data_IF_854620883820
#
_entry.id   IF_854620883820
#
_cell.length_a   1.000
_cell.length_b   1.000
_cell.length_c   1.000
_cell.angle_alpha   90.00
_cell.angle_beta   90.00
_cell.angle_gamma   90.00
#
_symmetry.space_group_name_H-M   'P 1'
#
loop_
_entity.id
_entity.type
_entity.pdbx_description
1 polymer ?
#
# COMPACT_ATOMS: atom_id res chain seq x y z
N UNK A 1 -2.00 63.73 -46.42
CA UNK A 1 -1.28 64.55 -45.39
C UNK A 1 -0.82 63.49 -44.40
N UNK A 2 0.33 63.83 -43.35
CA UNK A 2 1.06 62.78 -42.17
C UNK A 2 0.71 61.24 -42.27
N UNK A 3 1.40 60.40 -42.48
CA UNK A 3 2.92 60.34 -41.20
C UNK A 3 2.69 59.83 -39.80
N UNK A 4 3.47 59.15 -39.32
CA UNK A 4 4.69 57.99 -39.68
C UNK A 4 4.69 56.65 -38.82
N UNK A 5 5.82 56.03 -39.14
CA UNK A 5 6.55 55.01 -37.91
C UNK A 5 6.88 55.17 -36.51
N UNK A 6 6.70 54.24 -35.73
CA UNK A 6 7.93 53.27 -34.87
C UNK A 6 8.21 51.67 -35.23
N UNK A 7 8.66 50.89 -35.35
CA UNK A 7 10.30 51.46 -35.54
C UNK A 7 10.85 50.30 -33.84
N UNK A 8 11.74 49.15 -34.59
CA UNK A 8 12.25 48.42 -33.40
C UNK A 8 13.09 48.79 -32.48
N UNK A 9 13.19 48.46 -30.84
CA UNK A 9 14.47 48.34 -30.25
C UNK A 9 14.34 46.92 -29.46
N UNK A 10 15.35 46.22 -29.07
CA UNK A 10 15.75 45.68 -28.56
C UNK A 10 16.95 46.06 -27.25
N UNK A 11 17.17 45.65 -26.05
CA UNK A 11 18.26 46.36 -24.65
C UNK A 11 17.81 46.38 -23.98
N UNK A 12 17.68 46.19 -22.50
CA UNK A 12 18.92 45.17 -21.98
C UNK A 12 18.74 45.41 -20.66
N UNK A 13 18.89 43.82 -20.01
CA UNK A 13 19.63 43.77 -18.66
C UNK A 13 19.44 45.02 -17.60
N UNK A 14 19.20 45.23 -16.58
CA UNK A 14 19.75 45.93 -15.34
C UNK A 14 19.01 45.10 -14.13
N UNK A 15 20.28 44.06 -13.32
CA UNK A 15 19.82 43.97 -12.32
C UNK A 15 19.89 45.41 -10.86
N UNK A 16 19.45 44.85 -10.19
CA UNK A 16 19.26 46.08 -8.76
C UNK A 16 19.55 44.78 -7.49
N UNK A 17 20.64 45.13 -7.19
CA UNK A 17 21.25 44.52 -5.84
C UNK A 17 20.99 45.37 -4.86
N UNK A 18 20.38 45.08 -3.27
CA UNK A 18 20.54 45.68 -2.36
C UNK A 18 19.87 45.24 -1.06
N UNK A 19 20.90 45.24 0.03
CA UNK A 19 21.61 44.37 0.73
C UNK A 19 21.97 43.95 2.40
N UNK A 20 21.91 42.88 3.01
CA UNK A 20 22.26 42.93 4.56
C UNK A 20 20.96 42.35 5.56
N UNK A 21 21.23 41.14 6.54
CA UNK A 21 21.77 40.58 6.60
C UNK A 21 21.26 39.52 7.84
N UNK A 22 21.89 38.49 8.01
CA UNK A 22 23.31 37.94 8.27
C UNK A 22 23.67 36.60 8.82
N UNK A 23 24.54 35.71 8.20
CA UNK A 23 25.12 34.28 8.88
C UNK A 23 24.17 33.24 8.67
N UNK A 24 24.71 32.36 7.83
CA UNK A 24 24.49 30.71 7.83
C UNK A 24 25.51 30.42 9.01
N UNK A 25 25.32 29.06 9.35
CA UNK A 25 26.21 28.39 10.59
C UNK A 25 27.45 27.61 9.77
N UNK A 26 28.20 27.48 10.24
CA UNK A 26 29.29 26.23 9.27
C UNK A 26 28.98 24.79 10.24
N UNK A 27 28.88 23.90 8.99
CA UNK A 27 28.99 22.25 9.21
C UNK A 27 29.22 22.19 10.71
N UNK A 28 28.84 21.76 11.42
CA UNK A 28 29.67 21.20 13.10
C UNK A 28 29.08 20.14 13.49
N UNK A 29 29.91 19.39 13.26
CA UNK A 29 29.96 17.82 14.32
C UNK A 29 28.86 16.84 14.40
N UNK A 30 29.05 15.44 13.78
CA UNK A 30 27.99 14.49 13.78
C UNK A 30 27.11 14.61 15.10
N UNK A 31 25.51 14.72 15.30
CA UNK A 31 24.78 14.39 16.39
C UNK A 31 25.11 12.87 16.60
N UNK A 32 25.27 12.62 17.75
CA UNK A 32 25.16 11.62 18.84
C UNK A 32 23.60 10.71 18.61
N UNK A 33 23.68 9.55 18.81
CA UNK A 33 22.52 8.47 18.13
C UNK A 33 20.98 9.08 19.05
N UNK A 34 20.18 9.03 17.78
CA UNK A 34 19.27 9.22 18.16
C UNK A 34 18.56 8.59 19.52
N UNK A 35 17.70 9.62 20.50
CA UNK A 35 17.94 7.97 21.51
C UNK A 35 16.11 7.78 21.43
N UNK A 36 16.51 6.57 21.36
CA UNK A 36 15.12 5.89 21.17
C UNK A 36 13.73 6.66 21.54
N UNK A 37 12.84 6.50 21.06
CA UNK A 37 10.85 6.59 21.73
C UNK A 37 11.08 5.37 22.51
N UNK A 38 10.74 5.30 23.68
CA UNK A 38 10.22 3.99 24.50
C UNK A 38 9.22 3.71 23.97
N UNK A 39 8.68 2.33 23.41
CA UNK A 39 7.52 1.74 22.62
C UNK A 39 6.83 2.22 24.17
N UNK A 40 6.17 3.13 24.03
CA UNK A 40 4.52 3.28 24.90
C UNK A 40 3.44 2.69 24.06
N UNK A 41 2.70 1.99 25.20
CA UNK A 41 1.09 2.18 24.42
C UNK A 41 0.96 3.46 24.19
N UNK A 42 0.68 3.13 22.92
CA UNK A 42 -0.02 4.81 22.36
C UNK A 42 -1.69 4.56 23.15
N UNK A 43 -2.34 5.90 22.64
CA UNK A 43 -3.79 5.83 23.60
C UNK A 43 -4.66 4.99 22.77
N UNK A 44 -5.48 4.10 23.32
CA UNK A 44 -6.11 3.26 23.18
C UNK A 44 -7.08 3.46 21.97
N UNK A 45 -7.36 3.44 21.15
CA UNK A 45 -7.80 3.47 20.17
C UNK A 45 -9.62 3.32 20.66
N UNK A 46 -10.38 3.60 20.89
CA UNK A 46 -11.96 3.30 21.57
C UNK A 46 -12.64 2.99 19.98
N UNK A 47 -12.83 1.48 20.16
CA UNK A 47 -13.32 0.88 19.40
C UNK A 47 -15.34 1.15 18.80
N UNK A 48 -15.88 1.92 18.10
CA UNK A 48 -16.89 2.64 17.66
C UNK A 48 -17.69 1.49 16.76
N UNK A 49 -18.68 0.98 17.60
CA UNK A 49 -19.96 0.43 16.52
C UNK A 49 -20.65 2.37 15.66
N UNK A 50 -21.04 1.19 14.28
CA UNK A 50 -21.25 2.22 13.00
C UNK A 50 -22.44 1.28 12.61
N UNK A 51 -23.28 1.98 12.29
CA UNK A 51 -24.62 1.44 11.37
C UNK A 51 -23.99 1.09 10.13
N UNK A 52 -24.26 0.26 9.45
CA UNK A 52 -24.32 -0.10 8.08
C UNK A 52 -25.26 0.38 7.05
N UNK A 53 -24.91 0.64 5.58
CA UNK A 53 -25.62 1.54 4.66
C UNK A 53 -26.54 0.61 4.47
N UNK A 54 -27.81 0.66 3.74
CA UNK A 54 -28.98 -0.03 3.52
C UNK A 54 -28.59 -1.32 2.58
N UNK A 55 -27.68 -0.63 1.53
CA UNK A 55 -26.76 -1.21 0.66
C UNK A 55 -26.33 -2.69 0.78
N UNK A 56 -25.13 -2.14 1.62
CA UNK A 56 -24.44 -3.03 2.10
C UNK A 56 -24.71 -4.67 2.81
N UNK A 57 -25.48 -5.66 2.15
CA UNK A 57 -25.97 -6.60 2.24
C UNK A 57 -25.41 -7.10 3.58
N UNK A 58 -23.88 -8.02 3.06
CA UNK A 58 -23.21 -8.34 3.22
C UNK A 58 -21.94 -7.82 4.80
N UNK A 59 -22.35 -6.92 4.82
CA UNK A 59 -21.71 -5.82 6.29
C UNK A 59 -22.59 -6.04 7.71
N UNK A 60 -22.36 -6.71 8.90
CA UNK A 60 -23.04 -6.41 9.75
C UNK A 60 -22.32 -6.28 11.36
N UNK A 61 -22.92 -5.29 11.95
CA UNK A 61 -22.18 -5.04 13.04
C UNK A 61 -20.41 -4.57 12.86
N UNK A 62 -20.63 -3.61 12.44
CA UNK A 62 -19.60 -2.83 11.85
C UNK A 62 -19.09 -1.93 13.20
N UNK A 63 -17.84 -1.98 13.27
CA UNK A 63 -17.36 -1.43 14.37
C UNK A 63 -15.76 -1.20 13.45
N UNK A 64 -15.46 0.55 13.66
CA UNK A 64 -14.52 1.22 13.00
C UNK A 64 -13.45 0.92 14.65
N UNK A 65 -12.31 0.61 14.13
CA UNK A 65 -11.28 0.31 15.23
C UNK A 65 -9.94 1.37 15.58
N UNK A 66 -9.80 2.21 14.47
CA UNK A 66 -9.04 3.59 14.66
C UNK A 66 -9.85 4.83 14.29
N UNK A 67 -9.47 6.09 15.00
CA UNK A 67 -9.54 7.60 15.62
C UNK A 67 -8.68 8.00 15.21
N UNK A 68 -8.25 8.37 13.76
CA UNK A 68 -7.16 9.41 13.53
C UNK A 68 -6.19 8.90 12.59
N UNK A 69 -5.13 9.38 12.45
CA UNK A 69 -4.49 8.74 11.60
C UNK A 69 -4.08 8.58 9.85
N UNK A 70 -3.29 8.25 9.16
CA UNK A 70 -3.86 7.87 7.88
C UNK A 70 -3.33 6.29 7.84
N UNK A 71 -4.32 5.15 7.87
CA UNK A 71 -4.31 3.70 8.13
C UNK A 71 -4.79 2.75 6.86
N UNK A 72 -3.93 2.17 6.62
CA UNK A 72 -3.99 1.23 5.09
C UNK A 72 -3.71 -0.17 5.70
N UNK A 73 -4.19 -1.30 4.71
CA UNK A 73 -3.72 -2.61 4.88
C UNK A 73 -3.43 -2.76 6.08
N UNK A 74 -4.83 -3.09 6.54
CA UNK A 74 -4.82 -4.71 7.86
C UNK A 74 -5.34 -6.05 7.57
N UNK A 75 -4.33 -6.51 8.21
CA UNK A 75 -4.51 -8.02 7.86
C UNK A 75 -4.48 -8.60 9.27
N UNK A 76 -4.82 -9.97 9.24
CA UNK A 76 -5.10 -11.06 10.48
C UNK A 76 -4.02 -11.93 10.62
N UNK A 77 -3.93 -11.94 12.19
CA UNK A 77 -3.11 -12.84 12.21
C UNK A 77 -3.75 -14.54 12.24
N UNK A 78 -2.77 -15.68 12.11
CA UNK A 78 -3.68 -17.14 11.92
C UNK A 78 -4.74 -17.60 12.45
N UNK A 79 -4.96 -17.32 13.86
CA UNK A 79 -6.46 -17.47 14.24
C UNK A 79 -7.88 -15.95 14.54
N UNK A 80 -7.03 -15.04 13.90
CA UNK A 80 -7.81 -13.91 13.33
C UNK A 80 -8.07 -13.21 14.81
N UNK A 81 -7.20 -13.38 15.89
CA UNK A 81 -7.34 -12.65 16.94
C UNK A 81 -7.28 -11.29 16.91
N UNK A 82 -5.88 -10.70 15.89
CA UNK A 82 -4.99 -9.35 16.10
C UNK A 82 -4.99 -8.92 15.02
N UNK A 83 -4.97 -7.86 13.79
CA UNK A 83 -4.72 -7.30 13.00
C UNK A 83 -2.95 -6.48 13.01
N UNK A 84 -2.38 -6.71 12.07
CA UNK A 84 -1.30 -5.67 11.54
C UNK A 84 -1.72 -5.10 10.69
N UNK A 85 -1.14 -3.97 10.79
CA UNK A 85 -1.42 -2.76 9.71
C UNK A 85 0.02 -1.66 9.87
N UNK A 86 0.06 -0.80 8.46
CA UNK A 86 0.58 0.17 8.60
C UNK A 86 -0.26 1.51 8.55
N UNK A 87 0.30 2.43 9.33
CA UNK A 87 -0.22 4.16 9.74
C UNK A 87 0.75 4.81 9.84
N UNK A 88 0.48 6.13 8.93
CA UNK A 88 0.87 7.25 9.70
C UNK A 88 0.61 7.97 10.20
N UNK A 89 1.02 8.29 12.06
CA UNK A 89 0.70 8.94 12.60
C UNK A 89 1.83 9.36 13.77
N UNK A 90 1.01 10.59 14.49
CA UNK A 90 2.28 10.92 15.59
C UNK A 90 2.94 10.36 16.33
N UNK A 91 4.28 10.26 16.87
CA UNK A 91 5.02 11.04 16.06
C UNK A 91 5.88 10.89 15.08
N UNK A 92 5.29 10.25 13.89
CA UNK A 92 5.90 9.88 12.74
C UNK A 92 5.33 10.67 11.63
N UNK A 93 6.07 11.10 10.85
CA UNK A 93 5.54 11.96 9.43
C UNK A 93 5.53 10.84 8.26
N UNK A 94 5.43 9.68 8.47
CA UNK A 94 5.29 8.82 7.45
C UNK A 94 5.29 7.28 8.10
N UNK A 95 4.46 6.50 7.04
CA UNK A 95 4.05 4.72 7.74
C UNK A 95 5.01 4.16 8.42
N UNK A 96 4.82 3.77 9.54
CA UNK A 96 5.14 2.49 10.56
C UNK A 96 4.02 1.82 10.72
N UNK A 97 4.65 0.70 11.16
CA UNK A 97 4.15 -1.18 11.17
C UNK A 97 3.32 -0.83 12.49
N UNK A 98 2.26 -0.87 12.85
CA UNK A 98 1.47 -0.97 13.97
C UNK A 98 0.49 -3.41 14.35
N UNK A 99 0.50 -3.50 15.00
CA UNK A 99 -0.10 -4.28 15.83
C UNK A 99 -1.43 -3.63 16.61
N UNK A 100 -2.80 -4.48 16.66
CA UNK A 100 -3.50 -4.02 17.60
C UNK A 100 -4.41 -5.68 17.64
N UNK A 101 -5.13 -5.73 18.50
CA UNK A 101 -6.31 -6.75 18.49
C UNK A 101 -7.52 -6.40 17.51
N UNK A 102 -8.20 -7.45 17.45
CA UNK A 102 -9.36 -7.61 16.58
C UNK A 102 -10.60 -6.69 17.22
N UNK A 103 -10.89 -6.48 18.44
CA UNK A 103 -11.35 -5.56 19.01
C UNK A 103 -10.98 -4.64 18.86
N UNK A 104 -9.91 -3.74 18.76
CA UNK A 104 -9.11 -2.67 18.62
C UNK A 104 -8.91 -2.25 19.78
N UNK A 105 -8.35 -3.11 20.51
CA UNK A 105 -7.55 -2.66 22.04
C UNK A 105 -6.11 -3.11 21.51
N UNK A 106 -5.16 -2.69 22.62
CA UNK A 106 -3.80 -3.66 22.56
C UNK A 106 -2.79 -2.73 21.37
N UNK A 107 -3.04 -1.86 20.77
CA UNK A 107 -2.36 -0.53 20.08
C UNK A 107 -0.73 -0.57 19.96
N UNK A 108 0.03 -0.91 19.27
CA UNK A 108 1.41 -0.70 19.18
C UNK A 108 2.42 -1.44 17.92
N UNK A 109 2.79 -0.07 17.76
CA UNK A 109 4.33 -0.19 17.00
C UNK A 109 5.24 -1.39 17.17
N UNK A 110 5.33 -2.09 15.93
CA UNK A 110 6.46 -2.82 15.78
C UNK A 110 7.29 -2.30 15.35
N UNK A 111 7.43 -1.83 14.30
CA UNK A 111 8.72 -1.42 13.41
C UNK A 111 9.80 -0.21 14.18
N UNK A 112 10.91 -0.45 13.83
CA UNK A 112 11.62 0.81 14.46
C UNK A 112 11.73 2.01 14.88
N UNK A 113 10.72 2.50 14.23
CA UNK A 113 10.48 3.69 14.01
C UNK A 113 11.17 5.01 13.20
N UNK A 114 12.23 4.05 12.23
CA UNK A 114 13.24 4.96 11.31
C UNK A 114 12.89 4.32 9.68
N UNK A 115 12.40 5.63 8.86
CA UNK A 115 12.40 5.42 7.78
C UNK A 115 11.06 5.14 7.32
N UNK A 116 10.43 5.23 6.06
CA UNK A 116 9.09 4.45 5.92
C UNK A 116 9.13 3.11 5.56
N UNK A 117 7.88 2.58 5.88
CA UNK A 117 7.46 1.53 6.33
C UNK A 117 6.30 1.06 5.00
N UNK A 118 5.89 -0.15 4.81
CA UNK A 118 4.77 -0.47 4.07
C UNK A 118 4.06 -2.56 4.44
N UNK A 119 3.15 -2.45 3.86
CA UNK A 119 2.77 -3.97 3.29
C UNK A 119 3.39 -5.48 4.86
N UNK A 120 2.92 -4.58 5.42
CA UNK A 120 2.56 -5.51 6.42
C UNK A 120 2.18 -7.13 6.41
N UNK A 121 2.66 -8.11 6.94
CA UNK A 121 1.59 -9.49 7.17
C UNK A 121 2.14 -10.41 8.25
N UNK A 122 1.58 -11.87 8.74
CA UNK A 122 1.83 -12.03 10.10
C UNK A 122 2.31 -13.67 9.08
N UNK A 123 3.69 -13.90 9.76
CA UNK A 123 4.29 -15.01 9.72
C UNK A 123 3.65 -16.16 10.40
N UNK A 124 2.39 -17.18 9.27
CA UNK A 124 1.83 -18.11 9.85
C UNK A 124 2.83 -19.37 9.68
N UNK A 125 2.30 -20.06 10.61
CA UNK A 125 1.15 -20.25 11.47
C UNK A 125 1.28 -19.85 13.53
N UNK A 126 2.70 -19.38 13.60
CA UNK A 126 3.32 -18.82 15.02
C UNK A 126 2.78 -17.65 15.42
N UNK A 127 2.29 -16.30 14.17
CA UNK A 127 2.15 -15.19 14.47
C UNK A 127 3.18 -14.44 14.94
N UNK A 128 4.38 -15.58 15.27
CA UNK A 128 5.16 -15.03 16.66
C UNK A 128 6.62 -13.48 15.77
N UNK A 129 6.14 -13.49 13.94
CA UNK A 129 7.12 -12.79 13.50
C UNK A 129 6.10 -12.08 12.50
N UNK A 130 6.43 -11.24 12.20
CA UNK A 130 5.66 -9.85 10.95
C UNK A 130 7.36 -9.73 10.06
N UNK A 131 6.31 -10.14 8.40
CA UNK A 131 6.86 -9.50 7.33
C UNK A 131 6.66 -7.90 7.24
N UNK A 132 7.47 -7.33 6.69
CA UNK A 132 7.11 -5.43 6.29
C UNK A 132 8.44 -5.13 5.08
N UNK A 133 8.27 -4.59 4.88
CA UNK A 133 8.82 -4.09 3.82
C UNK A 133 9.53 -2.40 4.51
N UNK A 134 10.39 -1.98 4.20
CA UNK A 134 11.26 -0.57 4.76
C UNK A 134 12.27 -0.22 4.02
N UNK A 135 12.35 1.70 4.22
CA UNK A 135 13.73 2.01 3.50
C UNK A 135 14.90 2.53 4.69
N UNK A 136 14.48 2.05 6.17
CA UNK A 136 15.81 2.27 6.91
C UNK A 136 16.84 2.07 7.28
N UNK A 137 17.72 1.13 6.18
CA UNK A 137 18.76 0.90 5.80
C UNK A 137 19.73 2.04 5.27
N UNK A 138 18.61 2.92 4.05
CA UNK A 138 19.13 3.95 2.98
C UNK A 138 18.78 5.19 4.38
N UNK A 139 18.08 5.51 5.05
CA UNK A 139 17.86 6.63 5.69
C UNK A 139 17.01 6.29 7.22
N UNK A 140 16.83 7.02 8.09
CA UNK A 140 15.86 7.50 8.99
C UNK A 140 15.08 7.94 8.92
N UNK A 141 15.60 8.95 8.04
CA UNK A 141 14.31 9.80 7.80
C UNK A 141 13.60 9.54 6.55
N UNK A 142 12.17 10.25 6.73
CA UNK A 142 11.35 10.02 5.49
C UNK A 142 11.81 10.28 4.60
N UNK A 143 11.31 9.04 2.70
CA UNK A 143 11.59 9.46 1.91
C UNK A 143 10.83 10.77 1.24
N UNK A 144 11.79 11.80 0.05
CA UNK A 144 10.25 12.83 0.09
C UNK A 144 9.56 12.13 -0.71
N UNK A 145 8.44 12.77 -0.85
CA UNK A 145 7.09 12.52 -1.66
C UNK A 145 7.17 12.84 -3.31
N UNK A 146 6.59 12.03 -3.57
CA UNK A 146 6.56 12.11 -5.53
C UNK A 146 6.67 13.72 -5.60
N UNK A 147 7.18 13.85 -6.94
CA UNK A 147 6.81 14.81 -7.42
C UNK A 147 5.36 15.40 -8.46
N UNK A 148 4.57 15.87 -8.06
CA UNK A 148 3.23 16.07 -8.07
C UNK A 148 2.76 16.85 -9.41
N UNK A 149 4.16 17.14 -10.16
CA UNK A 149 4.00 18.18 -11.24
C UNK A 149 3.74 17.20 -12.29
N UNK A 150 3.48 15.78 -12.19
CA UNK A 150 3.87 14.32 -12.62
C UNK A 150 2.55 14.09 -13.12
N UNK A 151 1.33 14.79 -12.47
CA UNK A 151 -0.05 14.32 -12.29
C UNK A 151 0.14 13.64 -10.73
N UNK A 152 -1.10 12.74 -11.08
CA UNK A 152 -1.45 11.62 -9.75
C UNK A 152 -0.33 9.99 -10.33
N UNK A 153 0.93 10.41 -9.48
CA UNK A 153 1.88 9.22 -9.33
C UNK A 153 1.80 9.07 -7.85
N UNK A 154 2.29 7.39 -7.78
CA UNK A 154 3.00 6.79 -6.74
C UNK A 154 4.45 7.30 -6.76
N UNK A 155 5.05 7.16 -5.43
CA UNK A 155 7.01 6.67 -5.60
C UNK A 155 7.20 5.35 -5.26
N UNK A 156 7.74 4.64 -6.10
CA UNK A 156 8.30 3.47 -5.99
C UNK A 156 9.84 3.73 -5.32
N UNK A 157 10.26 3.76 -4.11
CA UNK A 157 11.46 4.26 -3.50
C UNK A 157 12.35 2.90 -3.71
N UNK A 158 13.23 3.13 -4.54
CA UNK A 158 14.55 2.24 -4.79
C UNK A 158 15.62 1.76 -3.41
N UNK A 159 14.97 1.93 -2.41
CA UNK A 159 15.45 1.74 -0.86
C UNK A 159 14.58 1.19 0.05
N UNK A 160 13.08 0.25 -0.37
CA UNK A 160 12.54 -0.59 0.30
C UNK A 160 13.50 -1.75 -0.03
N UNK A 161 13.74 -2.62 1.14
CA UNK A 161 13.95 -3.84 1.40
C UNK A 161 12.37 -4.41 2.11
N UNK A 162 12.46 -5.94 2.29
CA UNK A 162 11.96 -6.81 2.78
C UNK A 162 12.59 -7.45 4.67
N UNK A 163 11.71 -7.08 5.10
CA UNK A 163 12.17 -7.52 6.39
C UNK A 163 11.24 -8.72 7.52
N UNK A 164 11.94 -9.09 8.36
CA UNK A 164 10.93 -9.60 9.36
C UNK A 164 11.47 -9.23 10.90
N UNK A 165 10.17 -9.05 11.84
CA UNK A 165 10.55 -8.43 13.17
C UNK A 165 9.86 -9.06 13.97
N UNK A 166 9.92 -9.67 15.09
CA UNK A 166 9.29 -10.35 16.45
C UNK A 166 7.81 -9.51 16.21
N UNK A 167 6.75 -10.09 16.46
CA UNK A 167 5.26 -9.10 16.49
C UNK A 167 4.97 -8.94 18.18
N UNK A 168 6.77 -9.36 19.29
CA UNK A 168 6.74 -8.73 20.45
C UNK A 168 7.38 -7.22 20.15
N UNK A 169 7.99 -7.12 19.04
CA UNK A 169 8.73 -5.74 18.80
C UNK A 169 10.29 -6.04 18.43
N UNK A 170 10.86 -5.66 17.84
CA UNK A 170 12.52 -5.77 17.85
C UNK A 170 13.30 -5.26 16.55
N UNK A 171 14.66 -5.41 16.51
CA UNK A 171 15.12 -4.62 15.43
C UNK A 171 14.94 -5.78 14.17
N UNK A 172 14.76 -4.97 13.51
CA UNK A 172 14.07 -6.48 12.28
C UNK A 172 15.41 -6.88 11.33
N UNK A 173 15.37 -7.95 11.14
CA UNK A 173 16.01 -8.76 10.45
C UNK A 173 15.94 -9.14 8.46
N UNK A 174 16.91 -8.54 7.71
CA UNK A 174 16.35 -8.58 6.38
C UNK A 174 16.24 -10.08 5.93
N UNK A 175 15.33 -10.04 4.85
CA UNK A 175 14.85 -11.24 4.16
C UNK A 175 15.51 -11.39 2.53
N UNK A 176 15.27 -10.24 2.10
CA UNK A 176 15.58 -10.11 1.25
C UNK A 176 16.21 -8.52 0.94
N UNK A 177 17.08 -8.19 0.25
CA UNK A 177 17.71 -7.15 -0.18
C UNK A 177 18.67 -7.02 -1.59
N UNK A 178 17.67 -6.20 -2.42
CA UNK A 178 18.25 -6.04 -3.89
C UNK A 178 18.46 -4.20 -4.16
N UNK A 179 19.09 -4.07 -5.15
CA UNK A 179 19.08 -2.89 -5.77
C UNK A 179 17.18 -2.44 -6.23
N UNK A 180 16.79 -1.89 -5.33
CA UNK A 180 15.93 -1.05 -6.31
C UNK A 180 14.75 -1.48 -5.20
N UNK A 181 13.18 -1.74 -5.68
CA UNK A 181 12.09 -1.41 -4.58
C UNK A 181 12.00 -2.99 -4.38
N UNK A 182 12.00 -3.75 -3.62
CA UNK A 182 10.97 -4.71 -3.13
C UNK A 182 10.26 -4.88 -1.79
N UNK A 183 8.99 -4.70 -2.32
CA UNK A 183 8.13 -4.49 -1.38
C UNK A 183 6.76 -5.36 -1.47
N UNK A 184 5.49 -5.06 -1.05
CA UNK A 184 4.34 -6.34 -1.40
C UNK A 184 4.16 -7.28 -0.79
N UNK A 185 4.96 -7.53 0.14
CA UNK A 185 5.22 -8.96 0.64
C UNK A 185 3.88 -9.40 1.23
N UNK A 186 3.69 -11.15 0.81
CA UNK A 186 2.47 -11.50 1.53
C UNK A 186 3.31 -13.25 1.58
N UNK A 187 2.53 -14.05 2.72
CA UNK A 187 2.54 -15.56 2.84
C UNK A 187 2.35 -16.44 2.41
N UNK A 188 2.43 -17.42 2.02
CA UNK A 188 1.62 -18.27 1.64
C UNK A 188 0.24 -19.60 3.24
N UNK A 189 -0.77 -19.67 3.36
CA UNK A 189 -1.48 -20.26 4.19
C UNK A 189 -0.46 -21.23 4.27
N UNK A 190 0.43 -22.13 4.04
CA UNK A 190 1.30 -23.18 4.34
C UNK A 190 2.40 -22.64 5.00
N UNK A 191 2.60 -21.57 4.99
CA UNK A 191 4.01 -20.87 5.78
C UNK A 191 5.35 -20.55 4.90
N UNK A 192 5.36 -21.82 3.84
CA UNK A 192 6.22 -22.33 2.69
C UNK A 192 7.34 -21.07 1.90
N UNK A 193 6.82 -19.93 1.76
CA UNK A 193 6.50 -19.06 0.21
C UNK A 193 6.07 -17.74 0.88
N UNK A 194 7.29 -16.74 0.40
CA UNK A 194 6.76 -15.33 0.35
C UNK A 194 6.74 -15.46 -1.26
N UNK A 195 5.45 -14.11 -1.53
CA UNK A 195 5.00 -13.24 -2.95
C UNK A 195 5.47 -12.12 -2.81
N UNK A 196 6.02 -11.35 -3.36
CA UNK A 196 6.42 -9.71 -3.43
C UNK A 196 6.24 -9.23 -4.81
N UNK A 197 6.44 -7.99 -4.38
CA UNK A 197 7.09 -7.45 -5.85
C UNK A 197 8.01 -6.38 -5.92
N UNK A 198 8.76 -6.45 -7.20
CA UNK A 198 10.57 -6.33 -7.33
C UNK A 198 10.69 -5.54 -8.12
N UNK A 199 11.20 -4.74 -8.36
CA UNK A 199 12.10 -3.84 -9.43
C UNK A 199 13.40 -4.79 -9.73
N UNK A 200 14.18 -5.53 -9.47
CA UNK A 200 15.83 -6.05 -9.63
C UNK A 200 15.74 -6.59 -11.34
N UNK A 201 14.96 -6.60 -11.66
CA UNK A 201 14.88 -7.05 -13.51
C UNK A 201 15.06 -5.79 -14.27
N UNK A 202 14.47 -4.56 -13.46
CA UNK A 202 14.19 -3.20 -13.95
C UNK A 202 12.73 -2.96 -14.84
N UNK A 203 11.37 -3.94 -13.90
CA UNK A 203 10.40 -3.41 -14.21
C UNK A 203 9.62 -4.32 -12.98
N UNK A 204 8.44 -3.87 -12.47
CA UNK A 204 8.09 -4.05 -11.50
C UNK A 204 7.28 -5.52 -11.10
N UNK A 205 7.66 -6.51 -11.29
CA UNK A 205 7.19 -7.76 -11.70
C UNK A 205 6.84 -8.12 -10.13
N UNK A 206 6.24 -9.79 -9.89
CA UNK A 206 5.51 -10.61 -8.83
C UNK A 206 7.32 -11.50 -8.75
N UNK A 207 7.39 -11.81 -7.60
CA UNK A 207 8.40 -13.01 -7.10
C UNK A 207 8.05 -13.61 -6.47
N UNK A 208 8.59 -14.69 -6.12
CA UNK A 208 8.42 -16.35 -5.31
C UNK A 208 9.73 -16.31 -4.72
N UNK A 209 9.49 -16.68 -2.98
CA UNK A 209 10.98 -17.10 -2.60
C UNK A 209 10.58 -18.08 -1.11
N UNK A 210 11.53 -19.05 -0.51
CA UNK A 210 10.91 -19.33 0.47
C UNK A 210 11.20 -18.61 1.66
N UNK A 211 10.17 -19.22 2.52
CA UNK A 211 10.26 -18.03 3.80
C UNK A 211 11.39 -17.34 4.46
N UNK A 212 12.55 -17.99 4.20
CA UNK A 212 13.77 -17.67 4.87
C UNK A 212 14.81 -17.10 4.23
N UNK A 213 14.04 -16.46 2.73
CA UNK A 213 14.70 -15.35 1.70
C UNK A 213 15.29 -16.29 0.45
N UNK A 214 15.28 -17.50 0.90
CA UNK A 214 16.21 -18.33 -0.54
C UNK A 214 15.04 -18.71 -1.49
N UNK A 215 15.80 -19.25 -2.59
CA UNK A 215 15.06 -19.84 -3.70
C UNK A 215 14.36 -18.86 -4.71
N UNK A 216 14.62 -17.12 -4.85
CA UNK A 216 13.92 -16.33 -5.55
C UNK A 216 13.50 -16.32 -6.80
N UNK A 217 12.81 -16.31 -7.18
CA UNK A 217 12.31 -16.68 -8.36
C UNK A 217 11.21 -15.68 -9.03
N UNK A 218 11.21 -15.58 -10.40
CA UNK A 218 10.38 -14.42 -11.20
C UNK A 218 9.14 -15.09 -11.53
N UNK A 219 8.12 -14.50 -11.09
CA UNK A 219 6.36 -15.23 -11.84
C UNK A 219 6.35 -14.38 -13.01
N UNK A 220 6.13 -12.95 -13.47
CA UNK A 220 5.85 -12.58 -14.22
C UNK A 220 6.58 -11.57 -14.78
N UNK A 221 6.62 -11.25 -16.30
CA UNK A 221 7.84 -10.65 -16.56
C UNK A 221 7.28 -9.86 -18.12
N UNK A 222 5.82 -9.53 -18.45
CA UNK A 222 5.31 -8.42 -19.01
C UNK A 222 5.18 -7.40 -18.77
N UNK A 223 5.82 -6.65 -19.45
CA UNK A 223 6.16 -4.63 -19.21
C UNK A 223 4.75 -4.56 -18.74
N UNK A 224 5.38 -3.54 -17.46
CA UNK A 224 4.09 -3.22 -16.89
C UNK A 224 4.14 -3.23 -15.07
N UNK A 225 3.67 -3.13 -14.93
CA UNK A 225 3.31 -2.93 -12.96
C UNK A 225 2.50 -4.30 -12.88
N UNK A 226 2.95 -5.25 -12.40
CA UNK A 226 2.85 -6.08 -11.45
C UNK A 226 2.56 -6.16 -9.89
N UNK A 227 1.60 -5.90 -9.12
CA UNK A 227 1.33 -5.52 -7.64
C UNK A 227 0.49 -5.74 -6.73
N UNK A 228 1.40 -5.96 -5.28
CA UNK A 228 0.16 -6.72 -4.35
C UNK A 228 -0.37 -8.19 -4.51
N UNK A 229 0.91 -9.20 -4.51
CA UNK A 229 0.54 -10.39 -4.29
C UNK A 229 -0.31 -11.18 -3.44
N UNK A 230 -1.25 -11.52 -3.50
CA UNK A 230 -1.92 -12.66 -2.08
C UNK A 230 -2.18 -14.16 -2.99
N UNK A 231 -2.10 -14.91 -1.86
CA UNK A 231 -2.30 -16.34 -2.21
C UNK A 231 -3.69 -16.78 -2.11
N UNK A 232 -4.26 -17.33 -2.75
CA UNK A 232 -5.94 -18.43 -2.36
C UNK A 232 -5.66 -18.62 -1.28
N UNK A 233 -6.91 -18.69 -0.45
CA UNK A 233 -6.88 -20.13 0.90
C UNK A 233 -6.44 -21.57 0.79
N UNK A 234 -6.21 -21.92 -0.11
CA UNK A 234 -5.84 -23.44 -0.67
C UNK A 234 -3.93 -23.35 -1.18
N UNK A 235 -3.94 -22.07 -1.22
CA UNK A 235 -2.27 -21.86 -1.29
C UNK A 235 -1.76 -22.11 -3.43
N UNK A 236 -2.95 -22.62 -3.88
CA UNK A 236 -2.58 -22.77 -5.48
C UNK A 236 -2.63 -21.67 -6.59
N UNK A 237 -3.36 -20.67 -6.16
CA UNK A 237 -3.47 -19.38 -6.91
C UNK A 237 -2.82 -18.24 -6.58
N UNK A 238 -2.26 -17.46 -6.86
CA UNK A 238 -1.81 -15.76 -6.44
C UNK A 238 -2.90 -14.65 -7.19
N UNK A 239 -3.55 -14.19 -6.71
CA UNK A 239 -4.20 -12.65 -6.99
C UNK A 239 -3.56 -11.59 -6.72
N UNK A 240 -3.43 -10.04 -8.20
CA UNK A 240 -2.46 -9.46 -7.88
C UNK A 240 -3.25 -8.53 -8.71
N UNK A 241 -2.71 -7.00 -8.67
CA UNK A 241 -3.23 -5.94 -9.68
C UNK A 241 -1.97 -5.78 -10.70
N UNK A 242 -2.38 -5.74 -11.75
CA UNK A 242 -1.68 -5.55 -12.80
C UNK A 242 -2.07 -4.47 -14.00
N UNK A 243 -0.80 -3.67 -14.44
CA UNK A 243 -1.03 -3.21 -15.85
C UNK A 243 0.01 -3.35 -16.99
N UNK A 244 -0.75 -3.78 -17.86
CA UNK A 244 0.41 -4.11 -19.27
C UNK A 244 0.02 -2.83 -20.04
N UNK A 245 1.24 -2.01 -20.71
CA UNK A 245 0.65 -0.70 -21.24
C UNK A 245 1.43 -1.37 -22.57
N UNK A 246 0.75 -0.43 -23.70
CA UNK A 246 1.44 -0.78 -24.78
C UNK A 246 1.70 0.63 -25.84
N UNK A 247 2.38 0.77 -26.52
CA UNK A 247 2.94 2.23 -27.25
C UNK A 247 3.54 3.55 -26.43
N UNK A 248 2.28 4.20 -27.03
CA UNK A 248 2.54 5.49 -25.84
C UNK A 248 2.50 5.56 -24.24
N UNK A 249 1.70 4.90 -23.79
CA UNK A 249 1.35 4.41 -22.39
C UNK A 249 2.46 3.61 -22.29
N UNK A 250 3.23 2.45 -22.85
CA UNK A 250 4.31 2.03 -21.98
C UNK A 250 5.37 2.62 -22.19
N UNK A 251 5.45 4.19 -22.77
CA UNK A 251 6.91 5.03 -22.96
C UNK A 251 6.54 5.91 -21.73
N UNK A 252 5.58 6.26 -21.62
CA UNK A 252 5.07 7.11 -20.29
C UNK A 252 5.36 6.13 -19.07
N UNK A 253 4.98 5.20 -18.88
CA UNK A 253 5.42 4.08 -17.84
C UNK A 253 6.73 4.05 -17.41
N UNK A 254 7.52 3.53 -18.47
CA UNK A 254 8.89 3.36 -18.74
C UNK A 254 9.91 4.50 -18.41
N UNK A 255 9.55 5.78 -18.66
CA UNK A 255 9.75 7.37 -18.42
C UNK A 255 9.34 7.40 -16.77
N UNK A 256 8.47 7.49 -16.32
CA UNK A 256 7.83 7.52 -14.84
C UNK A 256 8.90 6.48 -14.12
N UNK A 257 8.71 4.84 -14.21
CA UNK A 257 9.85 4.42 -13.59
C UNK A 257 11.46 4.48 -13.24
N UNK A 258 11.99 5.42 -14.49
CA UNK A 258 13.43 5.43 -14.59
C UNK A 258 13.22 6.66 -13.06
N UNK A 259 12.34 7.55 -13.01
CA UNK A 259 11.94 8.69 -11.88
C UNK A 259 11.69 7.91 -10.93
N UNK A 260 11.74 6.81 -10.74
CA UNK A 260 11.15 6.34 -9.36
C UNK A 260 9.42 6.36 -8.87
N UNK A 261 8.82 6.47 -10.44
CA UNK A 261 7.71 7.01 -10.13
C UNK A 261 6.53 5.61 -10.64
N UNK A 262 5.31 5.74 -10.59
CA UNK A 262 3.82 4.72 -11.60
C UNK A 262 2.99 5.34 -11.45
N UNK A 263 2.41 5.44 -12.69
CA UNK A 263 0.75 6.01 -12.67
C UNK A 263 -0.15 4.94 -12.20
N UNK A 264 -0.94 5.04 -11.45
CA UNK A 264 -1.76 4.04 -10.82
C UNK A 264 -3.18 4.04 -11.11
N UNK A 265 -3.81 4.91 -12.30
CA UNK A 265 -5.07 5.43 -12.89
C UNK A 265 -5.35 4.47 -13.42
N UNK A 266 -4.93 3.27 -13.76
CA UNK A 266 -5.51 1.95 -14.52
C UNK A 266 -4.88 0.70 -13.84
N UNK A 267 -5.39 0.19 -13.70
CA UNK A 267 -4.73 -1.24 -13.09
C UNK A 267 -6.21 -2.36 -12.88
N UNK A 268 -6.33 -4.09 -13.10
CA UNK A 268 -6.63 -4.56 -13.17
C UNK A 268 -6.34 -6.06 -12.75
N UNK A 269 -7.26 -6.28 -12.22
CA UNK A 269 -7.48 -7.71 -10.87
C UNK A 269 -6.76 -8.66 -12.58
N UNK A 270 -5.43 -9.72 -12.04
CA UNK A 270 -5.29 -10.86 -12.70
C UNK A 270 -5.08 -12.21 -11.84
N UNK A 271 -5.01 -12.96 -11.95
CA UNK A 271 -5.17 -14.41 -11.45
C UNK A 271 -4.14 -14.98 -11.83
N UNK A 272 -3.26 -16.13 -11.28
CA UNK A 272 -1.85 -16.96 -12.03
C UNK A 272 -2.02 -17.97 -10.89
N UNK A 273 -1.44 -19.12 -11.41
CA UNK A 273 -1.21 -20.42 -10.52
C UNK A 273 -0.24 -19.47 -9.68
N UNK A 274 0.28 -20.90 -8.59
CA UNK A 274 1.13 -20.35 -7.54
C UNK A 274 2.67 -20.39 -7.94
N UNK A 275 2.94 -20.88 -9.40
CA UNK A 275 4.44 -21.18 -9.50
C UNK A 275 4.46 -20.18 -10.89
N UNK A 276 3.34 -19.07 -10.96
CA UNK A 276 3.77 -17.93 -12.20
C UNK A 276 2.92 -18.12 -13.42
N UNK A 277 2.32 -19.67 -13.80
CA UNK A 277 2.26 -19.65 -14.90
C UNK A 277 0.45 -19.73 -14.77
N UNK A 278 0.08 -19.85 -16.27
CA UNK A 278 -1.55 -19.58 -16.47
C UNK A 278 -2.15 -18.38 -16.18
N UNK A 279 -1.41 -16.76 -15.93
CA UNK A 279 -1.80 -15.79 -15.62
C UNK A 279 -3.11 -14.84 -16.55
N UNK A 280 -3.91 -14.58 -16.06
CA UNK A 280 -5.18 -14.18 -17.34
C UNK A 280 -5.95 -13.19 -15.81
N UNK A 281 -6.35 -12.21 -17.37
CA UNK A 281 -6.98 -11.02 -16.39
C UNK A 281 -8.42 -11.38 -15.87
N UNK A 282 -8.51 -10.48 -15.25
CA UNK A 282 -10.16 -10.68 -14.25
C UNK A 282 -11.07 -9.68 -14.98
N UNK A 283 -10.10 -8.15 -14.42
CA UNK A 283 -11.05 -6.95 -14.90
C UNK A 283 -10.69 -6.55 -16.57
N UNK A 284 -11.51 -5.60 -17.09
CA UNK A 284 -10.72 -4.88 -18.11
C UNK A 284 -12.40 -4.01 -17.60
N UNK A 285 -12.08 -2.78 -17.15
CA UNK A 285 -13.04 -1.82 -16.87
C UNK A 285 -12.22 -0.60 -17.02
N UNK A 286 -11.10 -0.46 -17.93
CA UNK A 286 -10.73 1.25 -17.72
C UNK A 286 -10.21 1.92 -16.57
N UNK A 287 -10.47 1.31 -14.92
CA UNK A 287 -10.46 1.72 -13.36
C UNK A 287 -9.47 1.37 -12.92
N UNK A 288 -9.08 2.08 -12.24
CA UNK A 288 -8.60 1.77 -11.13
C UNK A 288 -8.02 0.27 -10.00
N UNK A 289 -8.13 -0.67 -10.51
CA UNK A 289 -8.57 -2.01 -9.24
C UNK A 289 -7.48 -2.00 -8.27
N UNK A 290 -7.42 -1.90 -7.42
CA UNK A 290 -6.64 -2.32 -6.05
C UNK A 290 -7.12 -3.35 -5.35
N UNK A 291 -5.59 -3.50 -4.51
CA UNK A 291 -5.83 -4.15 -3.03
C UNK A 291 -6.88 -6.10 -3.33
N UNK A 292 -6.53 -6.69 -4.27
CA UNK A 292 -7.58 -7.63 -4.49
C UNK A 292 -7.13 -8.96 -3.53
N UNK A 293 -8.06 -9.44 -2.88
CA UNK A 293 -7.76 -10.54 -1.77
C UNK A 293 -9.31 -11.61 -2.08
N UNK A 294 -8.94 -12.72 -1.83
CA UNK A 294 -9.71 -13.89 -2.10
C UNK A 294 -10.68 -13.81 -1.27
N UNK A 295 -12.07 -14.45 -1.61
CA UNK A 295 -12.61 -15.00 -0.66
C UNK A 295 -12.53 -16.30 0.26
N UNK A 296 -13.18 -16.98 1.00
CA UNK A 296 -12.96 -18.26 1.75
C UNK A 296 -12.96 -19.15 1.38
N UNK A 297 -13.78 -19.04 0.22
CA UNK A 297 -14.02 -20.42 -1.42
C UNK A 297 -13.44 -20.55 -2.33
N UNK A 298 -11.72 -19.30 -2.48
CA UNK A 298 -11.17 -19.12 -3.35
C UNK A 298 -11.50 -19.18 -4.75
N UNK A 299 -12.59 -19.02 -4.75
CA UNK A 299 -13.51 -18.99 -6.27
C UNK A 299 -13.73 -17.28 -6.40
N UNK A 300 -14.18 -16.18 -5.36
CA UNK A 300 -14.63 -14.94 -6.06
C UNK A 300 -13.33 -13.77 -5.25
N UNK A 301 -13.36 -13.15 -5.80
CA UNK A 301 -11.91 -11.62 -5.07
C UNK A 301 -13.15 -10.49 -5.22
N UNK A 302 -12.47 -9.96 -3.89
CA UNK A 302 -12.55 -8.32 -3.31
C UNK A 302 -11.63 -7.65 -3.91
N UNK A 303 -12.07 -6.76 -4.13
CA UNK A 303 -11.09 -5.57 -4.67
C UNK A 303 -11.39 -3.93 -4.55
N UNK A 304 -10.78 -3.09 -4.15
CA UNK A 304 -11.52 -2.12 -4.16
C UNK A 304 -11.06 -1.29 -5.90
N UNK A 305 -12.08 -0.35 -6.33
CA UNK A 305 -12.49 0.10 -7.37
C UNK A 305 -13.38 1.15 -6.97
N UNK A 306 -12.61 2.20 -8.19
CA UNK A 306 -13.35 3.98 -8.52
C UNK A 306 -14.34 3.50 -9.98
N UNK A 307 -14.86 2.40 -10.36
CA UNK A 307 -15.50 1.68 -11.55
C UNK A 307 -16.72 2.44 -11.42
N UNK A 308 -17.15 3.15 -9.99
CA UNK A 308 -18.71 3.62 -9.26
C UNK A 308 -18.61 4.98 -9.77
N UNK A 309 -17.68 5.34 -9.65
CA UNK A 309 -17.68 7.11 -9.73
C UNK A 309 -16.96 7.50 -11.27
N UNK A 310 -18.03 8.13 -11.53
CA UNK A 310 -17.68 8.89 -13.05
C UNK A 310 -16.62 9.89 -12.77
N UNK A 311 -15.91 10.56 -12.21
CA UNK A 311 -15.40 11.41 -11.53
C UNK A 311 -13.73 10.53 -11.14
N UNK A 312 -13.72 9.44 -10.59
CA UNK A 312 -12.61 8.72 -10.62
C UNK A 312 -12.25 8.70 -9.18
N UNK A 313 -13.05 9.24 -8.27
CA UNK A 313 -12.14 9.76 -6.93
C UNK A 313 -13.06 8.98 -5.76
N UNK A 314 -13.62 8.59 -5.70
CA UNK A 314 -14.64 7.80 -5.00
C UNK A 314 -14.39 5.89 -5.23
N UNK A 315 -13.72 5.29 -4.05
CA UNK A 315 -13.21 3.49 -4.31
C UNK A 315 -14.43 3.31 -3.39
N UNK A 316 -15.08 1.90 -3.97
CA UNK A 316 -16.15 1.01 -2.94
C UNK A 316 -15.45 0.06 -3.37
N UNK A 317 -15.99 -1.10 -2.96
CA UNK A 317 -14.99 -2.18 -2.65
C UNK A 317 -16.32 -3.23 -3.59
N UNK A 318 -15.67 -4.24 -4.29
CA UNK A 318 -16.32 -5.16 -5.17
C UNK A 318 -16.05 -6.41 -5.39
N UNK A 319 -16.97 -7.74 -5.36
CA UNK A 319 -16.49 -8.71 -5.87
C UNK A 319 -16.78 -9.24 -6.89
N UNK A 320 -15.80 -10.09 -7.61
CA UNK A 320 -15.61 -10.56 -8.66
C UNK A 320 -15.70 -12.37 -8.87
N UNK A 321 -16.40 -13.39 -9.64
CA UNK A 321 -15.67 -14.55 -9.85
C UNK A 321 -14.45 -14.45 -10.31
N UNK A 322 -13.65 -15.63 -9.75
CA UNK A 322 -11.96 -16.05 -10.56
C UNK A 322 -12.70 -15.94 -12.14
N UNK A 323 -14.09 -16.40 -13.05
CA UNK A 323 -13.64 -16.50 -14.12
C UNK A 323 -14.44 -15.11 -14.72
N UNK A 324 -13.99 -13.87 -14.00
CA UNK A 324 -14.64 -12.83 -14.99
C UNK A 324 -16.00 -12.18 -14.84
N UNK A 325 -16.87 -12.72 -14.20
CA UNK A 325 -17.92 -12.79 -14.27
C UNK A 325 -18.55 -12.19 -12.72
N UNK A 326 -19.97 -11.95 -12.93
CA UNK A 326 -20.74 -11.87 -11.55
C UNK A 326 -20.49 -10.54 -10.58
N UNK A 327 -19.97 -9.33 -11.41
CA UNK A 327 -19.53 -8.85 -10.53
C UNK A 327 -20.86 -7.98 -9.69
N UNK A 328 -20.54 -7.62 -8.42
CA UNK A 328 -20.93 -6.64 -7.08
C UNK A 328 -20.40 -5.63 -6.46
N UNK A 329 -21.16 -5.24 -6.29
CA UNK A 329 -20.96 -3.73 -5.30
C UNK A 329 -20.76 -3.81 -3.60
N UNK A 330 -20.23 -4.16 -3.22
CA UNK A 330 -20.49 -4.34 -1.37
C UNK A 330 -19.98 -3.44 -0.54
N UNK A 331 -19.23 -2.58 -0.85
CA UNK A 331 -19.51 -0.90 0.24
C UNK A 331 -20.18 0.26 -1.33
N UNK A 332 -20.99 1.13 0.15
CA UNK A 332 -21.87 2.30 -0.55
C UNK A 332 -20.97 3.38 0.18
N UNK A 333 -19.76 3.58 0.50
CA UNK A 333 -19.61 4.87 1.42
C UNK A 333 -19.25 5.95 0.44
N UNK A 334 -19.74 7.49 0.43
CA UNK A 334 -18.47 8.76 -0.18
C UNK A 334 -17.03 8.30 0.19
N UNK A 335 -16.30 8.70 -0.95
CA UNK A 335 -15.17 8.42 -0.38
C UNK A 335 -14.25 7.20 -1.00
N UNK A 336 -13.75 7.00 0.30
CA UNK A 336 -12.45 5.71 -0.16
C UNK A 336 -13.22 4.66 0.84
N UNK A 337 -13.33 3.41 0.37
CA UNK A 337 -12.88 2.02 0.96
C UNK A 337 -11.80 1.58 0.08
N UNK A 338 -11.37 0.35 1.09
CA UNK A 338 -10.17 -0.22 0.64
C UNK A 338 -9.53 -1.08 1.22
N UNK A 339 -8.53 -1.73 0.61
CA UNK A 339 -7.59 -2.66 1.47
C UNK A 339 -8.31 -4.10 2.65
N UNK A 340 -9.46 -4.63 1.74
CA UNK A 340 -9.82 -6.25 2.40
C UNK A 340 -8.79 -7.05 2.63
N UNK A 341 -9.42 -7.45 3.96
CA UNK A 341 -9.40 -8.78 3.96
C UNK A 341 -10.55 -9.71 4.66
N UNK A 342 -10.06 -10.87 4.40
CA UNK A 342 -11.29 -11.98 5.38
C UNK A 342 -10.24 -12.38 6.58
N UNK A 343 -10.95 -12.81 7.46
CA UNK A 343 -10.63 -13.55 8.86
C UNK A 343 -9.81 -14.92 8.23
N UNK A 344 -8.89 -15.66 9.01
CA UNK A 344 -9.07 -17.30 8.65
C UNK A 344 -10.18 -18.05 8.53
N UNK A 345 -11.73 -17.70 9.42
CA UNK A 345 -12.88 -18.28 9.07
C UNK A 345 -13.79 -17.73 8.38
N UNK A 346 -13.54 -16.73 7.79
CA UNK A 346 -14.30 -16.44 6.92
C UNK A 346 -15.35 -15.70 7.55
N UNK A 347 -15.78 -15.33 8.81
CA UNK A 347 -16.76 -15.05 9.51
C UNK A 347 -16.75 -13.45 9.74
N UNK A 348 -15.30 -13.18 9.52
CA UNK A 348 -15.33 -11.55 9.43
C UNK A 348 -15.14 -10.26 8.43
N UNK A 349 -15.02 -9.23 8.02
CA UNK A 349 -14.00 -8.38 7.00
C UNK A 349 -13.40 -7.86 7.63
N UNK A 350 -12.23 -7.26 7.87
CA UNK A 350 -11.47 -5.91 7.71
C UNK A 350 -11.38 -5.15 6.22
N UNK A 351 -11.22 -3.52 6.20
CA UNK A 351 -11.09 -2.86 5.37
C UNK A 351 -10.61 -1.58 6.14
N UNK A 352 -9.89 -0.69 5.14
CA UNK A 352 -9.68 0.85 5.62
C UNK A 352 -10.47 2.25 4.51
N UNK A 353 -11.29 2.66 5.61
CA UNK A 353 -12.57 3.56 5.07
C UNK A 353 -12.34 5.10 5.25
N UNK A 354 -12.48 6.09 4.64
CA UNK A 354 -12.89 7.38 5.01
C UNK A 354 -14.26 7.45 5.82
N UNK A 355 -14.91 6.28 5.63
CA UNK A 355 -16.35 6.99 6.16
C UNK A 355 -16.23 7.45 7.61
N UNK A 356 -16.30 8.46 7.66
CA UNK A 356 -16.57 8.73 9.52
C UNK A 356 -15.47 9.57 9.78
N UNK A 357 -14.47 9.82 8.79
CA UNK A 357 -13.30 10.42 9.43
C UNK A 357 -13.49 11.89 10.06
N UNK A 358 -12.54 12.54 10.81
CA UNK A 358 -12.96 13.51 11.24
C UNK A 358 -12.10 14.75 10.77
N UNK A 359 -11.28 14.36 9.67
CA UNK A 359 -10.28 15.62 9.56
C UNK A 359 -9.57 14.58 7.90
N UNK A 360 -9.82 16.09 6.52
CA UNK A 360 -9.80 15.44 5.33
C UNK A 360 -8.48 14.61 4.97
N UNK A 361 -8.64 13.37 4.59
CA UNK A 361 -7.46 12.40 4.53
C UNK A 361 -7.14 11.87 5.38
N UNK A 362 -8.13 11.89 6.56
CA UNK A 362 -8.08 10.17 7.73
C UNK A 362 -8.82 9.44 6.86
N UNK A 363 -7.96 8.13 6.97
CA UNK A 363 -8.54 6.70 6.53
C UNK A 363 -8.93 5.51 7.84
N UNK A 364 -9.43 5.22 8.37
CA UNK A 364 -9.50 4.41 9.64
C UNK A 364 -10.04 2.84 9.10
N UNK A 365 -8.96 1.61 10.53
CA UNK A 365 -9.56 0.36 10.31
C UNK A 365 -10.94 0.36 10.65
N UNK A 366 -11.86 -0.34 10.00
CA UNK A 366 -13.00 -1.05 10.10
C UNK A 366 -12.77 -3.01 10.54
N UNK A 367 -13.85 -3.52 11.11
CA UNK A 367 -13.81 -4.60 11.14
C UNK A 367 -15.39 -4.91 10.87
N UNK A 368 -15.99 -6.15 10.29
CA UNK A 368 -17.38 -6.53 10.62
C UNK A 368 -17.72 -8.12 10.30
N UNK A 369 -18.65 -8.59 11.43
CA UNK A 369 -18.87 -9.48 10.86
C UNK A 369 -19.68 -9.54 9.21
N UNK A 370 -19.33 -10.76 8.53
CA UNK A 370 -19.56 -11.12 7.06
C UNK A 370 -20.59 -12.25 7.03
N UNK A 371 -21.37 -11.76 6.39
CA UNK A 371 -22.67 -12.35 6.09
C UNK A 371 -22.70 -12.59 4.51
N UNK A 372 -22.57 -14.25 4.18
CA UNK A 372 -22.99 -14.43 2.80
C UNK A 372 -23.98 -14.38 1.94
#
# INVERSE_FOLDING_TARGET
MKTALVSTIAVMLLMFFCPSCQRMPAPGEAGGPATRPKSGNLAASTAIARPSHPLERHLRNIVQLTDGGENAEAYFSSDGSQLVFQSKRPPHDCDQIYTMNSDGSGLRQISNGLGRTTCAYFLYPDDSTLLYSSTHLESADCPPPPDRSQGYVWAIYDSYDVFTASAAGGEPTTIVSSPGYDAEATLSPDGSRIVFTSTRDGDLDIYSMNSDGSDVVRLTATPGYDGGPFYSPDGKKIVYRARHPEGEELADYQRLLEAGLVRPSKMDIFVMDADGKNQRQITDNGAANFCPFFLSDGERIIFASNMGDAKGREFDLFIVGIDGKNFEQVTFASEFDGFPMFSPDGKKMVWCSNRHHREDGETNVFICDWVN
#
